data_IF_925273925685
#
_entry.id   IF_925273925685
#
_cell.length_a   1.000
_cell.length_b   1.000
_cell.length_c   1.000
_cell.angle_alpha   90.00
_cell.angle_beta   90.00
_cell.angle_gamma   90.00
#
_symmetry.space_group_name_H-M   'P 1'
#
loop_
_entity.id
_entity.type
_entity.pdbx_description
1 polymer ?
#
# COMPACT_ATOMS: atom_id res chain seq x y z
N UNK A 1 5.75 44.31 8.72
CA UNK A 1 6.50 45.73 8.93
C UNK A 1 6.08 47.04 8.56
N UNK A 2 4.63 47.14 10.01
CA UNK A 2 3.93 48.55 9.17
C UNK A 2 4.99 49.00 10.93
N UNK A 3 4.54 48.58 11.90
CA UNK A 3 4.90 48.83 13.15
C UNK A 3 6.67 49.65 13.13
N UNK A 4 7.13 48.97 12.46
CA UNK A 4 8.94 49.19 12.75
C UNK A 4 9.04 50.36 11.70
N UNK A 5 7.92 50.75 10.73
CA UNK A 5 8.16 51.71 9.15
C UNK A 5 7.34 53.10 10.27
N UNK A 6 6.65 52.81 11.06
CA UNK A 6 5.63 54.14 11.98
C UNK A 6 6.80 54.47 12.84
N UNK A 7 7.58 53.51 13.80
CA UNK A 7 8.20 53.58 14.89
C UNK A 7 9.05 54.89 15.13
N UNK A 8 8.99 55.61 15.54
CA UNK A 8 10.18 57.27 15.20
C UNK A 8 11.80 56.51 15.42
N UNK A 9 12.09 57.60 14.66
CA UNK A 9 13.81 57.39 14.59
C UNK A 9 14.23 58.46 15.77
N UNK A 10 15.55 58.01 16.40
CA UNK A 10 16.02 58.21 17.14
C UNK A 10 17.09 59.26 17.10
N UNK A 11 16.37 60.71 17.22
CA UNK A 11 16.99 61.70 16.95
C UNK A 11 16.48 62.85 18.53
N UNK A 12 17.38 63.62 18.44
CA UNK A 12 17.36 64.63 19.70
C UNK A 12 16.07 65.71 19.80
N UNK A 13 15.56 65.79 18.74
CA UNK A 13 14.18 66.82 18.45
C UNK A 13 12.79 66.09 18.75
N UNK A 14 12.67 65.17 17.92
CA UNK A 14 11.56 63.86 18.55
C UNK A 14 11.03 63.07 19.82
N UNK A 15 12.56 63.72 21.00
CA UNK A 15 12.32 63.20 22.28
C UNK A 15 11.14 64.16 23.25
N UNK A 16 11.23 65.12 22.72
CA UNK A 16 10.43 65.98 23.20
C UNK A 16 8.68 65.98 23.00
N UNK A 17 8.60 65.35 21.53
CA UNK A 17 7.22 65.24 21.52
C UNK A 17 6.77 63.83 22.26
N UNK A 18 7.39 62.78 22.35
CA UNK A 18 6.96 61.91 23.25
C UNK A 18 6.23 62.34 25.25
N UNK A 19 6.54 63.22 24.93
CA UNK A 19 5.85 63.90 26.21
C UNK A 19 4.48 63.99 26.05
N UNK A 20 3.62 64.43 24.99
CA UNK A 20 2.81 63.94 24.83
C UNK A 20 1.90 63.14 24.85
N UNK A 21 0.51 62.96 25.40
CA UNK A 21 -0.05 61.38 25.49
C UNK A 21 -0.37 61.16 24.49
N UNK A 22 -0.71 61.86 23.87
CA UNK A 22 -1.16 61.34 22.30
C UNK A 22 -0.17 60.58 21.41
N UNK A 23 0.96 60.80 21.46
CA UNK A 23 2.31 60.06 20.97
C UNK A 23 2.78 59.06 21.84
N UNK A 24 2.43 59.17 23.53
CA UNK A 24 2.88 57.69 23.71
C UNK A 24 2.04 57.02 23.56
N UNK A 25 0.49 56.91 23.15
CA UNK A 25 -0.36 55.63 22.78
C UNK A 25 -0.18 55.67 21.61
N UNK A 26 -0.17 56.53 20.49
CA UNK A 26 0.45 56.23 19.24
C UNK A 26 1.43 55.02 19.54
N UNK A 27 2.56 55.15 20.19
CA UNK A 27 3.41 53.98 20.77
C UNK A 27 3.53 52.67 21.03
N UNK A 28 2.03 52.88 22.28
CA UNK A 28 1.63 51.60 22.27
C UNK A 28 1.03 50.71 21.48
N UNK A 29 0.17 51.23 20.74
CA UNK A 29 -0.09 50.79 19.70
C UNK A 29 0.69 50.53 18.55
N UNK A 30 1.69 50.76 17.89
CA UNK A 30 2.47 50.34 17.40
C UNK A 30 3.26 48.77 17.98
N UNK A 31 3.46 49.17 19.34
CA UNK A 31 4.30 48.00 19.80
C UNK A 31 3.63 46.73 19.78
N UNK A 32 1.65 46.91 19.83
CA UNK A 32 0.83 45.94 20.64
C UNK A 32 0.42 45.52 18.69
N UNK A 33 0.78 46.09 18.05
CA UNK A 33 1.01 45.66 16.51
C UNK A 33 1.42 44.69 16.24
N UNK A 34 3.35 45.35 16.65
CA UNK A 34 4.13 44.23 16.62
C UNK A 34 4.39 43.12 17.30
N UNK A 35 3.66 43.00 18.85
CA UNK A 35 3.58 41.85 19.40
C UNK A 35 2.50 40.80 19.15
N UNK A 36 1.37 41.57 18.36
CA UNK A 36 0.15 40.60 17.75
C UNK A 36 1.06 40.01 16.47
N UNK A 37 1.56 40.70 15.72
CA UNK A 37 2.06 40.22 14.64
C UNK A 37 3.48 39.05 14.69
N UNK A 38 4.26 39.43 15.82
CA UNK A 38 4.76 38.19 16.37
C UNK A 38 4.24 36.80 16.82
N UNK A 39 3.00 37.24 17.63
CA UNK A 39 2.21 35.95 17.90
C UNK A 39 1.60 35.34 16.90
N UNK A 40 1.30 35.83 15.84
CA UNK A 40 0.22 35.22 14.30
C UNK A 40 1.91 34.68 14.23
N UNK A 41 3.34 35.11 13.74
CA UNK A 41 4.13 34.42 13.24
C UNK A 41 4.28 32.77 13.71
N UNK A 42 4.76 32.54 15.46
CA UNK A 42 4.65 31.93 15.71
C UNK A 42 3.52 31.00 15.74
N UNK A 43 2.19 31.43 15.91
CA UNK A 43 0.92 30.22 15.32
C UNK A 43 1.55 29.58 14.21
N UNK A 44 1.85 30.42 13.47
CA UNK A 44 2.22 30.11 11.36
C UNK A 44 3.20 28.76 12.05
N UNK A 45 3.90 29.17 12.61
CA UNK A 45 5.21 28.37 12.85
C UNK A 45 4.70 27.11 13.26
N UNK A 46 4.11 27.45 14.16
CA UNK A 46 3.64 25.93 14.73
C UNK A 46 2.69 24.82 14.28
N UNK A 47 1.71 25.85 13.44
CA UNK A 47 0.74 24.89 12.81
C UNK A 47 1.50 24.41 11.58
N UNK A 48 2.30 24.64 10.81
CA UNK A 48 3.40 24.12 9.87
C UNK A 48 4.32 22.85 10.42
N UNK A 49 4.76 22.97 11.27
CA UNK A 49 5.85 22.02 12.08
C UNK A 49 5.44 20.71 12.89
N UNK A 50 3.82 21.05 13.17
CA UNK A 50 3.07 20.06 14.00
C UNK A 50 2.05 19.93 13.33
N UNK A 51 1.18 20.01 12.74
CA UNK A 51 0.07 19.79 11.45
C UNK A 51 0.74 19.44 10.04
N UNK A 52 1.08 20.86 9.28
CA UNK A 52 1.35 20.44 7.74
C UNK A 52 2.27 19.44 7.50
N UNK A 53 3.87 19.42 8.27
CA UNK A 53 4.92 18.29 8.78
C UNK A 53 4.46 16.86 9.08
N UNK A 54 3.54 16.74 9.76
CA UNK A 54 3.09 15.38 10.36
C UNK A 54 1.96 14.84 9.38
N UNK A 55 1.07 15.84 8.62
CA UNK A 55 0.57 15.26 7.85
C UNK A 55 0.79 14.54 5.93
N UNK A 56 1.90 15.43 6.13
CA UNK A 56 2.59 15.43 4.63
C UNK A 56 3.72 14.49 5.09
N UNK A 57 4.01 13.74 6.49
CA UNK A 57 4.28 12.21 6.64
C UNK A 57 4.01 11.56 6.36
N UNK A 58 2.84 11.70 6.98
CA UNK A 58 1.22 10.30 6.86
C UNK A 58 1.42 10.37 5.35
N UNK A 59 1.12 11.32 4.95
CA UNK A 59 0.20 10.59 3.38
C UNK A 59 1.63 10.07 2.47
N UNK A 60 2.68 10.47 2.69
CA UNK A 60 4.23 9.54 2.59
C UNK A 60 3.68 8.16 2.78
N UNK A 61 3.59 7.83 4.07
CA UNK A 61 3.78 6.34 4.76
C UNK A 61 2.73 5.39 3.96
N UNK A 62 1.21 6.37 3.61
CA UNK A 62 -0.30 6.10 3.72
C UNK A 62 0.29 5.41 1.65
N UNK A 63 0.85 6.22 0.92
CA UNK A 63 1.05 5.89 -0.39
C UNK A 63 2.01 5.21 -0.40
N UNK A 64 3.15 4.43 0.58
CA UNK A 64 4.09 3.24 0.40
C UNK A 64 3.43 2.33 1.12
N UNK A 65 2.60 2.06 2.40
CA UNK A 65 1.37 0.77 2.87
C UNK A 65 0.42 0.34 1.42
N UNK A 66 0.33 1.50 0.49
CA UNK A 66 -0.76 1.34 -0.98
C UNK A 66 -0.13 0.71 -1.73
N UNK A 67 1.35 0.59 -1.70
CA UNK A 67 2.05 0.22 -2.76
C UNK A 67 2.36 -1.12 -2.60
N UNK A 68 2.84 -1.71 -1.10
CA UNK A 68 3.00 -2.73 -0.67
C UNK A 68 1.99 -3.16 -0.36
N UNK A 69 0.50 -2.99 -0.30
CA UNK A 69 -0.36 -4.21 -0.35
C UNK A 69 -0.25 -4.28 -2.15
N UNK A 70 -0.62 -3.58 -3.16
CA UNK A 70 -0.48 -4.11 -4.19
C UNK A 70 0.57 -5.07 -4.82
N UNK A 71 1.62 -4.73 -4.57
CA UNK A 71 2.61 -6.15 -4.04
C UNK A 71 2.36 -7.42 -4.08
N UNK A 72 1.66 -7.35 -2.70
CA UNK A 72 1.25 -8.43 -2.00
C UNK A 72 -0.22 -8.77 -2.76
N UNK A 73 -0.95 -8.28 -3.41
CA UNK A 73 -1.96 -8.49 -3.99
C UNK A 73 -1.66 -9.27 -5.38
N UNK A 74 -0.72 -8.48 -6.36
CA UNK A 74 0.08 -9.65 -7.19
C UNK A 74 0.91 -10.74 -7.16
N UNK A 75 1.65 -10.91 -5.68
CA UNK A 75 2.11 -12.20 -5.16
C UNK A 75 1.15 -13.17 -4.56
N UNK A 76 0.05 -12.88 -4.47
CA UNK A 76 -1.12 -13.78 -4.35
C UNK A 76 -1.48 -14.53 -5.06
N UNK A 77 -2.41 -13.34 -6.28
CA UNK A 77 -3.00 -13.58 -7.56
C UNK A 77 -1.66 -14.50 -8.11
N UNK A 78 -0.46 -14.34 -8.83
CA UNK A 78 0.37 -15.03 -9.09
C UNK A 78 0.79 -16.34 -8.62
N UNK A 79 0.40 -16.56 -7.54
CA UNK A 79 0.38 -17.90 -6.52
C UNK A 79 -0.88 -18.70 -6.94
N UNK A 80 -1.97 -18.40 -7.14
CA UNK A 80 -3.36 -19.06 -7.42
C UNK A 80 -3.44 -19.22 -8.50
N UNK A 81 -2.77 -18.36 -9.96
CA UNK A 81 -2.39 -18.68 -10.99
C UNK A 81 -1.80 -20.19 -11.36
N UNK A 82 -0.67 -19.74 -9.98
CA UNK A 82 0.49 -21.18 -10.55
C UNK A 82 -0.28 -22.46 -10.20
N UNK A 83 -1.14 -22.38 -8.85
CA UNK A 83 -1.76 -23.44 -8.25
C UNK A 83 -3.12 -23.92 -9.44
N UNK A 84 -3.27 -23.02 -9.67
CA UNK A 84 -4.76 -23.27 -11.02
C UNK A 84 -3.72 -24.19 -12.19
N UNK A 85 -2.59 -23.47 -12.56
CA UNK A 85 -1.95 -24.13 -13.92
C UNK A 85 -1.38 -25.94 -13.46
N UNK A 86 -0.98 -26.01 -12.19
CA UNK A 86 -0.78 -27.37 -11.79
C UNK A 86 -2.01 -27.88 -11.54
N UNK A 87 -3.10 -27.92 -11.19
CA UNK A 87 -4.46 -28.28 -10.81
C UNK A 87 -4.72 -28.40 -12.16
N UNK A 88 -4.80 -28.22 -13.31
CA UNK A 88 -5.33 -28.29 -14.85
C UNK A 88 -4.34 -29.26 -15.58
N UNK A 89 -2.67 -29.05 -15.32
CA UNK A 89 -1.80 -30.17 -15.39
C UNK A 89 -2.14 -31.68 -14.48
N UNK A 90 -2.34 -31.73 -13.40
CA UNK A 90 -2.73 -32.74 -12.81
C UNK A 90 -4.17 -33.68 -13.27
N UNK A 91 -4.98 -32.41 -13.37
CA UNK A 91 -6.69 -33.78 -13.81
C UNK A 91 -6.10 -33.71 -15.76
N UNK A 92 -5.24 -33.18 -16.20
CA UNK A 92 -5.36 -34.06 -17.59
C UNK A 92 -4.31 -35.03 -17.49
N UNK A 93 -3.36 -35.56 -16.20
CA UNK A 93 -2.54 -36.30 -16.71
C UNK A 93 -3.73 -37.67 -15.82
N UNK A 94 -4.68 -37.30 -14.53
CA UNK A 94 -5.39 -37.72 -14.05
C UNK A 94 -6.26 -38.98 -15.71
N UNK A 95 -7.05 -37.87 -16.46
CA UNK A 95 -7.84 -37.86 -17.21
C UNK A 95 -7.32 -39.06 -18.30
N UNK A 96 -5.98 -39.25 -18.54
CA UNK A 96 -5.34 -40.03 -19.52
C UNK A 96 -5.22 -41.14 -18.97
N UNK A 97 -4.59 -41.06 -17.57
CA UNK A 97 -4.39 -42.39 -16.50
C UNK A 97 -5.79 -42.75 -16.31
N UNK A 98 -6.82 -42.60 -16.16
CA UNK A 98 -8.32 -43.65 -16.42
C UNK A 98 -8.64 -43.66 -17.55
N UNK A 99 -8.54 -43.13 -18.50
CA UNK A 99 -8.74 -43.83 -19.97
C UNK A 99 -8.20 -44.86 -20.47
N UNK A 100 -6.60 -44.68 -19.76
CA UNK A 100 -5.81 -45.93 -19.82
C UNK A 100 -5.79 -46.81 -18.95
N UNK A 101 -6.44 -46.72 -17.71
CA UNK A 101 -7.03 -47.93 -17.17
C UNK A 101 -8.14 -48.82 -17.50
N UNK A 102 -9.29 -47.74 -18.12
CA UNK A 102 -10.17 -48.39 -18.74
C UNK A 102 -10.23 -49.08 -20.05
N UNK A 103 -9.47 -48.87 -20.96
CA UNK A 103 -8.83 -49.53 -22.18
C UNK A 103 -8.49 -50.98 -21.38
N UNK A 104 -6.85 -50.71 -20.51
CA UNK A 104 -6.62 -52.42 -20.11
C UNK A 104 -7.43 -52.98 -19.05
N UNK A 105 -8.14 -52.37 -18.77
CA UNK A 105 -9.89 -53.33 -18.00
C UNK A 105 -10.92 -53.93 -18.97
N UNK A 106 -10.99 -52.97 -20.17
CA UNK A 106 -11.74 -53.77 -21.27
C UNK A 106 -11.12 -55.18 -22.02
N UNK A 107 -9.59 -54.70 -21.89
CA UNK A 107 -9.23 -55.88 -22.88
C UNK A 107 -8.70 -56.55 -22.20
N UNK A 108 -8.67 -56.39 -20.59
CA UNK A 108 -8.39 -58.16 -19.65
C UNK A 108 -9.94 -58.56 -19.75
N UNK A 109 -11.10 -58.20 -19.18
CA UNK A 109 -12.59 -58.39 -19.76
C UNK A 109 -12.67 -59.42 -20.90
N UNK A 110 -12.38 -58.93 -22.03
CA UNK A 110 -12.15 -59.48 -23.52
C UNK A 110 -11.67 -60.99 -23.21
N UNK A 111 -10.11 -60.93 -23.29
CA UNK A 111 -9.25 -61.86 -22.93
C UNK A 111 -9.76 -63.21 -21.87
N UNK A 112 -10.39 -62.96 -20.81
CA UNK A 112 -11.31 -63.51 -19.32
C UNK A 112 -12.28 -64.32 -20.12
N UNK A 113 -12.79 -63.58 -20.76
CA UNK A 113 -14.18 -64.06 -21.44
C UNK A 113 -13.90 -65.13 -22.66
N UNK A 114 -12.52 -65.06 -23.84
CA UNK A 114 -12.40 -65.99 -24.54
C UNK A 114 -12.23 -67.25 -24.42
N UNK A 115 -12.50 -68.11 -24.60
CA UNK A 115 -12.77 -69.78 -24.17
C UNK A 115 -11.89 -70.25 -24.91
N UNK A 116 -10.98 -69.70 -25.48
CA UNK A 116 -9.57 -69.88 -26.91
C UNK A 116 -8.50 -69.58 -25.91
N UNK A 117 -8.71 -69.04 -25.06
CA UNK A 117 -7.55 -68.40 -24.40
C UNK A 117 -7.05 -68.95 -22.97
N UNK A 118 -5.63 -69.16 -23.12
CA UNK A 118 -5.17 -70.01 -21.85
C UNK A 118 -5.01 -68.92 -20.50
N UNK A 119 -5.06 -69.81 -19.21
CA UNK A 119 -5.18 -69.47 -17.99
C UNK A 119 -3.67 -68.38 -17.76
N UNK A 120 -2.48 -68.82 -18.27
CA UNK A 120 -1.50 -67.37 -18.79
C UNK A 120 -1.30 -66.87 -19.19
N UNK A 121 -2.23 -66.68 -19.97
CA UNK A 121 -2.60 -65.26 -20.84
C UNK A 121 -3.39 -64.50 -20.13
N UNK A 122 -4.48 -64.84 -19.24
CA UNK A 122 -5.06 -64.29 -18.60
C UNK A 122 -4.62 -63.33 -17.25
N UNK A 123 -3.45 -64.41 -16.92
CA UNK A 123 -2.76 -63.81 -15.49
C UNK A 123 -1.71 -62.93 -16.01
N UNK A 124 -1.13 -63.45 -17.58
CA UNK A 124 -0.38 -61.82 -17.74
C UNK A 124 -0.60 -60.36 -18.12
N UNK A 125 -1.94 -60.60 -18.62
CA UNK A 125 -3.12 -59.02 -18.62
C UNK A 125 -3.13 -58.26 -17.31
N UNK A 126 -3.60 -59.79 -16.26
CA UNK A 126 -4.03 -59.12 -14.85
C UNK A 126 -2.75 -58.52 -14.12
N UNK A 127 -1.24 -58.96 -14.61
CA UNK A 127 -0.42 -57.82 -13.68
C UNK A 127 -0.40 -56.50 -14.57
N UNK A 128 -0.89 -56.26 -15.85
CA UNK A 128 -1.09 -55.03 -16.64
C UNK A 128 -2.52 -54.24 -16.40
N UNK A 129 -3.03 -54.59 -15.09
CA UNK A 129 -4.13 -53.63 -14.56
C UNK A 129 -3.61 -53.32 -12.69
N UNK A 130 -2.87 -53.94 -12.73
CA UNK A 130 -2.25 -53.90 -10.70
C UNK A 130 -0.85 -52.68 -11.27
#
# INVERSE_FOLDING_TARGET
NLSKKYQPKKNSREEDEYKYTSCRAFLMTLNELNDYAGQHEVMAEDLTTHIICELTRYIQELKAERKSHFHDGHRAQQHIENSWKQLESSKRRFERDCKEADRAQQYFDKIDADINVTKADVEKVSYRLT
#
